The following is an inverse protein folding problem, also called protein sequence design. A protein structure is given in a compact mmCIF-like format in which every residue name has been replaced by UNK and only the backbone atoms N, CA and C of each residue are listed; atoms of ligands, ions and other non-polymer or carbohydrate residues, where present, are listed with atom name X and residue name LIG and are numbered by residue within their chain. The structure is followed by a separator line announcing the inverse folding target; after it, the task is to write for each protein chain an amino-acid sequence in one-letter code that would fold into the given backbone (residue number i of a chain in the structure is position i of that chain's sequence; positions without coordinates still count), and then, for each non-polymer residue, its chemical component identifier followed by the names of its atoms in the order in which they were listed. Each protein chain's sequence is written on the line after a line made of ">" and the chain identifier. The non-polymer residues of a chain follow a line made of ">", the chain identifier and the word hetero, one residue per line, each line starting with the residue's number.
data_IF_688768657085
#
_entry.id   IF_688768657085
#
_cell.length_a   1.000
_cell.length_b   1.000
_cell.length_c   1.000
_cell.angle_alpha   90.00
_cell.angle_beta   90.00
_cell.angle_gamma   90.00
#
_symmetry.space_group_name_H-M   'P 1'
#
loop_
_entity.id
_entity.type
_entity.pdbx_description
1 polymer ?
#
# COMPACT_ATOMS: atom_id res chain seq x y z
N UNK A 1 -12.51 0.73 31.12
CA UNK A 1 -13.51 0.88 31.16
C UNK A 1 -13.49 -0.46 29.93
N UNK A 2 -14.87 -1.40 29.90
CA UNK A 2 -15.38 -2.26 29.32
C UNK A 2 -16.05 -1.78 28.19
N UNK A 3 -16.52 -2.64 27.34
CA UNK A 3 -17.44 -1.94 26.04
C UNK A 3 -18.20 -2.30 26.18
N UNK A 4 -19.61 -1.51 25.34
CA UNK A 4 -20.77 -1.68 25.89
C UNK A 4 -21.74 -2.67 25.20
N UNK A 5 -22.29 -3.22 25.86
CA UNK A 5 -23.16 -4.57 25.50
C UNK A 5 -24.15 -4.73 24.45
N UNK A 6 -24.11 -3.48 23.74
CA UNK A 6 -25.42 -3.78 22.24
C UNK A 6 -25.24 -4.17 21.15
N UNK A 7 -24.05 -5.65 21.22
CA UNK A 7 -23.56 -6.26 20.40
C UNK A 7 -23.62 -7.43 20.41
N UNK A 8 -24.85 -8.11 21.55
CA UNK A 8 -25.20 -9.01 20.87
C UNK A 8 -27.00 -9.68 20.80
N UNK A 9 -27.27 -10.14 19.28
CA UNK A 9 -28.32 -10.21 19.47
C UNK A 9 -28.99 -9.60 17.71
N UNK A 10 -28.55 -10.22 16.94
CA UNK A 10 -28.81 -11.48 15.89
C UNK A 10 -27.97 -12.37 15.65
N UNK A 11 -28.32 -13.56 14.92
CA UNK A 11 -28.39 -14.86 14.75
C UNK A 11 -26.99 -14.85 13.78
N UNK A 12 -25.61 -14.27 13.91
CA UNK A 12 -25.26 -14.52 12.27
C UNK A 12 -23.98 -15.37 12.32
N UNK A 13 -24.36 -16.63 12.11
CA UNK A 13 -23.81 -17.97 11.65
C UNK A 13 -22.54 -17.44 10.71
N UNK A 14 -21.16 -18.07 11.74
CA UNK A 14 -19.80 -17.51 11.41
C UNK A 14 -19.34 -18.27 9.78
N UNK A 15 -19.58 -17.40 8.74
CA UNK A 15 -18.82 -17.58 7.01
C UNK A 15 -19.65 -16.97 6.49
N UNK A 16 -21.07 -16.66 6.40
CA UNK A 16 -22.31 -16.55 5.38
C UNK A 16 -21.99 -15.11 5.26
N UNK A 17 -22.24 -14.76 4.09
CA UNK A 17 -22.21 -13.36 3.79
C UNK A 17 -23.58 -13.25 3.55
N UNK A 18 -24.27 -11.95 4.66
CA UNK A 18 -26.14 -11.51 4.15
C UNK A 18 -26.43 -10.78 2.80
N UNK A 19 -27.04 -11.39 2.73
CA UNK A 19 -27.99 -10.28 0.86
C UNK A 19 -27.90 -8.84 1.05
N UNK A 20 -27.71 -8.47 0.27
CA UNK A 20 -27.17 -6.86 -0.24
C UNK A 20 -28.44 -5.95 0.85
N UNK A 21 -29.84 -6.81 0.32
CA UNK A 21 -31.01 -6.18 0.80
C UNK A 21 -31.05 -5.75 2.53
N UNK A 22 -30.56 -7.61 3.08
CA UNK A 22 -30.76 -7.28 4.46
C UNK A 22 -29.37 -6.23 5.00
N UNK A 23 -28.20 -6.06 4.63
CA UNK A 23 -27.47 -5.67 5.02
C UNK A 23 -27.60 -3.83 5.15
N UNK A 24 -28.28 -3.41 3.36
CA UNK A 24 -28.85 -1.93 3.77
C UNK A 24 -30.20 -1.82 4.63
N UNK A 25 -30.90 -2.75 4.83
CA UNK A 25 -32.16 -2.74 5.52
C UNK A 25 -31.69 -2.41 7.21
N UNK A 26 -30.40 -3.18 8.02
CA UNK A 26 -29.84 -3.18 8.57
C UNK A 26 -29.31 -1.65 9.36
N UNK A 27 -29.10 -0.99 7.94
CA UNK A 27 -28.23 0.66 7.79
C UNK A 27 -29.37 1.75 8.32
N UNK A 28 -30.57 1.24 7.09
CA UNK A 28 -31.48 2.24 7.28
C UNK A 28 -32.47 2.04 8.55
N UNK A 29 -32.44 0.96 8.97
CA UNK A 29 -32.59 1.13 10.72
C UNK A 29 -32.22 1.69 11.42
N UNK A 30 -30.41 1.25 11.54
CA UNK A 30 -29.35 2.02 12.42
C UNK A 30 -29.62 3.02 12.00
N UNK A 31 -29.72 4.29 10.95
CA UNK A 31 -29.68 5.46 10.86
C UNK A 31 -31.39 6.26 11.38
N UNK A 32 -32.49 4.88 10.87
CA UNK A 32 -33.63 6.00 11.57
C UNK A 32 -33.93 5.90 13.08
N UNK A 33 -33.08 4.59 14.21
CA UNK A 33 -32.83 4.40 15.33
C UNK A 33 -31.96 5.79 15.76
N UNK A 34 -31.05 6.32 15.24
CA UNK A 34 -30.12 7.39 15.40
C UNK A 34 -30.97 9.11 14.51
N UNK A 35 -31.76 8.92 14.46
CA UNK A 35 -32.59 10.18 13.97
C UNK A 35 -31.58 10.99 12.48
N UNK A 36 -31.53 10.28 11.93
CA UNK A 36 -31.11 10.18 10.48
C UNK A 36 -32.05 9.99 9.32
N UNK A 37 -31.70 10.19 8.45
CA UNK A 37 -32.66 10.04 6.81
C UNK A 37 -31.92 8.77 6.23
N UNK A 38 -33.19 7.86 6.37
CA UNK A 38 -32.95 6.50 5.98
C UNK A 38 -32.85 6.40 4.44
N UNK A 39 -33.36 7.49 3.53
CA UNK A 39 -33.56 7.64 2.58
C UNK A 39 -32.65 7.83 1.39
N UNK A 40 -31.44 8.89 2.28
CA UNK A 40 -30.53 9.45 1.82
C UNK A 40 -29.34 8.00 2.01
N UNK A 41 -29.50 7.76 0.29
CA UNK A 41 -28.14 6.32 0.14
C UNK A 41 -27.29 6.64 0.65
N UNK A 42 -26.44 7.66 0.33
CA UNK A 42 -24.85 8.00 0.59
C UNK A 42 -24.57 7.35 2.67
N UNK A 43 -25.71 8.06 2.61
CA UNK A 43 -25.32 8.23 4.66
C UNK A 43 -26.06 6.19 4.91
N UNK A 44 -26.88 5.67 3.44
CA UNK A 44 -26.98 4.34 4.18
C UNK A 44 -25.75 3.49 3.74
N UNK A 45 -25.36 3.46 3.11
CA UNK A 45 -24.12 3.30 2.21
C UNK A 45 -22.86 3.49 3.30
N UNK A 46 -23.15 4.70 3.74
CA UNK A 46 -22.13 4.78 5.02
C UNK A 46 -22.07 4.00 6.18
N UNK A 47 -23.56 3.77 6.68
CA UNK A 47 -23.84 2.69 7.78
C UNK A 47 -24.17 1.41 7.44
N UNK A 48 -23.69 0.78 6.36
CA UNK A 48 -23.35 -0.43 6.00
C UNK A 48 -22.23 -1.46 6.48
N UNK A 49 -22.70 -2.29 6.91
CA UNK A 49 -21.76 -3.19 7.65
C UNK A 49 -20.37 -4.43 7.26
N UNK A 50 -19.12 -4.55 6.72
CA UNK A 50 -18.69 -4.94 6.31
C UNK A 50 -18.88 -7.01 6.72
N UNK A 51 -19.19 -7.38 5.41
CA UNK A 51 -19.84 -9.04 5.78
C UNK A 51 -18.20 -9.71 5.15
N UNK A 52 -17.17 -8.91 5.38
CA UNK A 52 -16.12 -9.87 5.26
C UNK A 52 -14.76 -9.17 5.54
N UNK A 53 -13.74 -9.86 5.65
CA UNK A 53 -12.37 -9.76 5.66
C UNK A 53 -12.05 -9.32 7.47
N UNK A 54 -11.57 -8.89 7.83
CA UNK A 54 -10.45 -8.73 9.38
C UNK A 54 -11.68 -7.78 9.99
N UNK A 55 -12.27 -6.93 9.18
CA UNK A 55 -13.05 -6.07 9.94
C UNK A 55 -14.66 -5.93 9.75
N UNK A 56 -14.93 -7.37 9.49
CA UNK A 56 -16.49 -7.93 9.85
C UNK A 56 -17.33 -6.86 10.85
N UNK A 57 -18.45 -7.08 9.99
CA UNK A 57 -19.22 -6.47 11.41
C UNK A 57 -18.99 -4.83 11.67
N UNK A 58 -18.16 -4.00 11.11
CA UNK A 58 -17.74 -2.52 11.10
C UNK A 58 -18.24 -2.07 10.01
N UNK A 59 -18.77 -0.72 10.53
CA UNK A 59 -19.19 0.09 9.00
C UNK A 59 -18.16 0.64 8.00
N UNK A 60 -18.72 0.82 7.15
CA UNK A 60 -18.00 1.35 5.92
C UNK A 60 -17.33 2.52 6.27
N UNK A 61 -18.17 3.60 6.84
CA UNK A 61 -17.42 4.59 7.02
C UNK A 61 -16.30 4.40 8.18
N UNK A 62 -16.30 3.86 9.41
CA UNK A 62 -15.72 3.45 10.27
C UNK A 62 -14.25 2.80 9.37
N UNK A 63 -14.43 1.62 8.49
CA UNK A 63 -13.45 1.45 7.27
C UNK A 63 -12.35 2.58 7.16
N UNK A 64 -13.19 3.77 6.86
CA UNK A 64 -12.78 4.84 5.72
C UNK A 64 -12.30 5.47 6.91
N UNK A 65 -12.57 6.04 7.81
CA UNK A 65 -11.91 6.76 8.94
C UNK A 65 -10.88 6.64 9.76
N UNK A 66 -11.07 5.03 9.89
CA UNK A 66 -9.72 4.45 10.91
C UNK A 66 -8.98 3.51 10.18
N UNK A 67 -8.75 3.36 9.29
CA UNK A 67 -8.03 2.35 8.13
C UNK A 67 -8.44 2.40 7.12
N UNK A 68 -7.84 3.72 6.73
CA UNK A 68 -8.01 4.31 5.32
C UNK A 68 -6.99 3.47 3.89
N UNK A 69 -5.49 2.91 5.06
CA UNK A 69 -4.36 2.42 3.91
C UNK A 69 -4.87 0.82 3.39
N UNK A 70 -5.91 0.18 4.86
CA UNK A 70 -6.68 -0.98 4.46
C UNK A 70 -7.59 -0.84 3.60
N UNK A 71 -8.14 -0.19 3.87
CA UNK A 71 -9.61 0.19 2.67
C UNK A 71 -9.19 0.85 1.33
N UNK A 72 -7.89 1.05 1.03
CA UNK A 72 -7.72 1.61 -0.21
C UNK A 72 -6.77 0.13 -0.87
N UNK A 73 -6.01 -0.83 -0.14
CA UNK A 73 -6.10 -1.81 -0.53
C UNK A 73 -6.98 -2.93 -1.18
N UNK A 74 -8.44 -2.99 0.06
CA UNK A 74 -9.57 -3.49 0.15
C UNK A 74 -9.77 -3.38 -1.31
N UNK A 75 -10.86 -2.01 -1.87
CA UNK A 75 -11.05 -1.66 -2.90
C UNK A 75 -10.06 -1.43 -4.05
N UNK A 76 -8.84 -1.27 -3.93
CA UNK A 76 -8.00 -1.98 -5.34
C UNK A 76 -8.07 -3.52 -5.45
N UNK A 77 -8.11 -4.28 -4.54
CA UNK A 77 -8.34 -5.70 -4.44
C UNK A 77 -9.90 -5.98 -5.24
N UNK A 78 -11.01 -5.09 -4.96
CA UNK A 78 -12.18 -5.22 -5.29
C UNK A 78 -12.16 -5.15 -6.52
N UNK A 79 -11.95 -3.76 -6.85
CA UNK A 79 -11.95 -3.38 -8.46
C UNK A 79 -11.48 -4.00 -9.27
N UNK A 80 -10.10 -5.50 -9.14
CA UNK A 80 -9.37 -6.34 -10.21
C UNK A 80 -10.66 -7.53 -9.87
N UNK A 81 -11.76 -7.56 -8.99
CA UNK A 81 -12.70 -9.29 -9.34
C UNK A 81 -13.67 -9.05 -9.89
N UNK A 82 -13.99 -10.01 -10.85
CA UNK A 82 -15.39 -9.94 -11.48
C UNK A 82 -16.63 -9.98 -10.30
N UNK A 83 -17.73 -9.48 -10.86
CA UNK A 83 -18.62 -9.34 -10.03
C UNK A 83 -19.68 -10.41 -9.89
N UNK A 84 -19.73 -10.90 -9.27
CA UNK A 84 -20.28 -12.91 -9.36
C UNK A 84 -21.58 -12.50 -8.66
N UNK A 85 -22.42 -12.89 -9.05
CA UNK A 85 -23.92 -13.20 -8.53
C UNK A 85 -24.11 -13.81 -7.22
N UNK A 86 -22.68 -13.36 -6.28
CA UNK A 86 -22.93 -14.60 -4.67
C UNK A 86 -23.13 -12.88 -3.66
N UNK A 87 -23.60 -13.44 -2.26
CA UNK A 87 -24.19 -11.93 -1.71
C UNK A 87 -22.72 -11.27 -1.38
N UNK A 88 -21.50 -11.93 -1.10
CA UNK A 88 -20.42 -11.56 -0.53
C UNK A 88 -20.01 -10.66 -1.41
N UNK A 89 -19.88 -10.76 -2.99
CA UNK A 89 -19.85 -10.07 -4.08
C UNK A 89 -20.45 -8.75 -4.69
N UNK A 90 -21.72 -8.61 -4.07
CA UNK A 90 -22.79 -7.96 -4.06
C UNK A 90 -21.95 -6.46 -3.11
N UNK A 91 -22.06 -7.25 -1.89
CA UNK A 91 -21.54 -6.36 -0.28
C UNK A 91 -20.18 -6.12 -0.39
N UNK A 92 -19.37 -6.43 -1.45
CA UNK A 92 -17.96 -5.70 -2.06
C UNK A 92 -18.24 -4.97 -2.42
N UNK A 93 -19.59 -4.50 -3.93
CA UNK A 93 -19.68 -3.85 -4.89
C UNK A 93 -20.17 -2.54 -3.97
N UNK A 94 -21.20 -2.39 -3.05
CA UNK A 94 -21.61 -1.67 -2.17
C UNK A 94 -20.56 -1.04 -1.39
N UNK A 95 -19.45 -1.35 -1.20
CA UNK A 95 -18.37 -0.64 -0.43
C UNK A 95 -17.35 0.46 -1.28
N UNK A 96 -17.28 -0.69 -2.71
CA UNK A 96 -17.18 0.29 -4.16
C UNK A 96 -17.79 1.62 -4.38
N UNK A 97 -19.08 1.24 -4.14
CA UNK A 97 -20.45 2.14 -4.54
C UNK A 97 -20.14 3.66 -3.60
N UNK A 98 -19.91 2.90 -1.75
CA UNK A 98 -19.74 4.57 -0.82
C UNK A 98 -18.32 5.24 -1.13
N UNK A 99 -17.14 4.32 -1.97
CA UNK A 99 -16.07 4.93 -1.81
C UNK A 99 -16.02 5.73 -2.59
N UNK A 100 -16.91 5.17 -4.13
CA UNK A 100 -16.76 6.40 -5.07
C UNK A 100 -17.34 7.79 -5.42
N UNK A 101 -18.03 7.91 -4.24
CA UNK A 101 -18.77 9.26 -3.63
C UNK A 101 -18.21 9.83 -2.89
N UNK A 102 -17.00 9.44 -2.43
CA UNK A 102 -16.04 9.95 -1.54
C UNK A 102 -14.82 10.75 -2.75
N UNK A 103 -14.57 11.98 -2.71
CA UNK A 103 -13.63 12.65 -3.63
C UNK A 103 -12.29 12.01 -3.04
N UNK A 104 -12.02 12.35 -2.07
CA UNK A 104 -10.75 12.11 -1.60
C UNK A 104 -10.23 10.57 -1.74
N UNK A 105 -11.19 9.58 -1.04
CA UNK A 105 -11.12 8.37 -1.29
C UNK A 105 -10.96 8.08 -2.90
N UNK A 106 -10.97 8.55 -3.77
CA UNK A 106 -11.01 8.06 -4.87
C UNK A 106 -9.57 9.17 -5.16
N UNK A 107 -9.35 10.10 -5.17
CA UNK A 107 -7.78 10.32 -5.52
C UNK A 107 -6.65 9.64 -4.83
N UNK A 108 -6.78 9.16 -3.37
CA UNK A 108 -6.11 8.43 -2.60
C UNK A 108 -6.14 7.14 -3.23
N UNK A 109 -6.96 6.93 -3.95
CA UNK A 109 -7.44 5.03 -4.34
C UNK A 109 -6.06 5.46 -5.94
N UNK A 110 -6.38 6.35 -6.81
CA UNK A 110 -5.56 6.69 -7.88
C UNK A 110 -4.04 6.67 -7.60
N UNK A 111 -3.45 7.53 -6.58
CA UNK A 111 -2.34 7.65 -5.87
C UNK A 111 -1.51 6.07 -5.44
N UNK A 112 -2.46 5.44 -4.85
CA UNK A 112 -2.28 4.01 -4.55
C UNK A 112 -2.19 3.08 -5.44
N UNK A 113 -3.14 3.62 -6.24
CA UNK A 113 -2.95 2.22 -7.77
C UNK A 113 -1.46 2.67 -8.94
N UNK A 114 -1.02 4.07 -8.75
CA UNK A 114 0.04 4.56 -9.15
C UNK A 114 1.41 4.45 -8.61
N UNK A 115 1.81 4.27 -7.26
CA UNK A 115 1.98 3.26 -6.61
C UNK A 115 2.08 1.88 -6.40
N UNK A 116 1.13 1.14 -6.49
CA UNK A 116 1.37 -0.01 -6.69
C UNK A 116 1.60 -1.02 -8.25
N UNK A 117 1.55 0.18 -9.48
CA UNK A 117 2.13 -0.08 -10.63
C UNK A 117 3.71 -0.04 -11.05
N UNK A 118 3.67 1.06 -10.35
CA UNK A 118 5.38 1.40 -10.38
C UNK A 118 5.93 0.31 -9.78
N UNK A 119 5.66 0.06 -8.39
CA UNK A 119 6.24 -0.92 -7.20
C UNK A 119 6.16 -2.51 -8.03
N UNK A 120 5.27 -2.79 -8.89
CA UNK A 120 5.04 -3.95 -9.52
C UNK A 120 5.74 -3.96 -10.89
N UNK A 121 6.55 -2.71 -11.54
CA UNK A 121 7.56 -2.90 -12.55
C UNK A 121 8.57 -2.64 -11.90
N UNK A 122 8.65 -2.14 -10.81
CA UNK A 122 10.08 -2.22 -10.14
C UNK A 122 10.81 -3.43 -10.09
N UNK A 123 9.87 -4.49 -9.09
CA UNK A 123 9.80 -6.06 -9.22
C UNK A 123 10.07 -6.30 -10.64
N UNK A 124 9.42 -6.06 -12.04
CA UNK A 124 9.56 -6.69 -13.15
C UNK A 124 10.73 -6.72 -13.28
N UNK A 125 11.38 -5.86 -13.45
CA UNK A 125 12.64 -5.21 -13.99
C UNK A 125 13.91 -5.12 -13.24
N UNK A 126 13.74 -5.32 -12.00
CA UNK A 126 14.92 -4.76 -10.92
C UNK A 126 15.41 -3.60 -10.65
N UNK A 127 14.87 -2.79 -11.36
CA UNK A 127 14.87 -1.04 -11.34
C UNK A 127 14.58 -0.65 -10.52
N UNK A 128 15.20 -0.09 -9.91
CA UNK A 128 14.66 0.41 -8.22
C UNK A 128 14.33 2.55 -9.10
N UNK A 129 14.46 2.72 -10.06
CA UNK A 129 14.04 3.79 -10.71
C UNK A 129 12.64 3.63 -11.33
N UNK A 130 11.81 3.01 -10.71
CA UNK A 130 10.38 2.80 -11.19
C UNK A 130 10.02 3.24 -9.83
N UNK A 131 10.52 2.93 -8.65
CA UNK A 131 9.86 3.12 -7.78
C UNK A 131 9.27 4.67 -7.68
N UNK A 132 7.94 5.14 -6.96
CA UNK A 132 7.64 6.23 -6.67
C UNK A 132 8.30 6.88 -5.57
N UNK A 133 8.46 8.47 -5.97
CA UNK A 133 9.06 9.20 -4.81
C UNK A 133 7.95 9.49 -4.06
N UNK A 134 8.13 9.56 -2.58
CA UNK A 134 6.74 9.62 -1.21
C UNK A 134 6.94 10.89 -0.69
N UNK A 135 7.69 11.93 -1.06
CA UNK A 135 8.15 13.36 -0.36
C UNK A 135 8.75 14.48 -1.56
N UNK A 136 8.33 15.40 -0.45
CA UNK A 136 8.64 16.80 -1.52
C UNK A 136 7.47 17.20 -2.76
N UNK A 137 8.23 18.02 -3.49
CA UNK A 137 7.23 18.47 -4.39
C UNK A 137 7.09 16.98 -5.40
N UNK A 138 8.27 16.15 -5.59
CA UNK A 138 8.44 15.18 -6.96
C UNK A 138 6.92 14.36 -6.28
N UNK A 139 6.78 14.43 -4.94
CA UNK A 139 5.81 12.86 -4.63
C UNK A 139 4.99 12.38 -5.86
N UNK A 140 4.57 11.75 -6.15
CA UNK A 140 3.76 10.72 -6.99
C UNK A 140 4.71 10.26 -8.45
N UNK A 141 5.61 10.67 -8.70
CA UNK A 141 6.47 10.81 -10.11
C UNK A 141 7.65 9.53 -9.31
N UNK A 142 8.18 8.63 -10.77
CA UNK A 142 9.63 8.06 -10.80
C UNK A 142 10.28 8.19 -10.42
N UNK A 143 11.31 7.32 -9.29
CA UNK A 143 12.40 8.37 -9.36
C UNK A 143 13.75 8.17 -9.84
N UNK A 144 13.47 7.41 -11.67
CA UNK A 144 13.71 7.57 -13.03
C UNK A 144 13.61 8.96 -13.15
N UNK A 145 12.47 10.02 -13.25
CA UNK A 145 11.85 10.42 -13.88
C UNK A 145 12.69 11.97 -13.03
N UNK A 146 12.69 11.96 -11.68
CA UNK A 146 13.36 12.79 -10.90
C UNK A 146 14.56 13.16 -10.89
N UNK A 147 15.54 11.86 -11.73
CA UNK A 147 17.04 11.59 -11.64
C UNK A 147 17.54 12.29 -12.95
N UNK A 148 16.59 12.21 -13.86
CA UNK A 148 16.74 12.71 -15.50
C UNK A 148 15.77 13.78 -15.81
N UNK A 149 15.22 14.63 -14.79
CA UNK A 149 14.82 16.16 -15.20
C UNK A 149 16.02 16.82 -15.25
N UNK A 150 16.08 17.56 -15.89
CA UNK A 150 16.83 18.55 -15.86
C UNK A 150 16.06 20.33 -15.19
N UNK A 151 15.91 20.15 -14.65
CA UNK A 151 15.21 21.50 -13.89
C UNK A 151 15.86 21.45 -12.59
N UNK A 152 16.46 22.84 -12.32
CA UNK A 152 16.80 23.20 -11.31
C UNK A 152 16.55 22.50 -9.90
N UNK A 153 15.15 22.48 -9.63
CA UNK A 153 14.25 22.01 -8.15
C UNK A 153 14.57 20.31 -8.38
N UNK A 154 14.91 19.21 -9.71
CA UNK A 154 15.19 17.94 -9.33
C UNK A 154 16.93 18.30 -9.39
N UNK A 155 17.58 18.64 -9.66
CA UNK A 155 19.30 19.16 -9.87
C UNK A 155 19.32 19.24 -8.31
N UNK A 156 18.74 20.31 -7.43
CA UNK A 156 19.03 20.50 -6.10
C UNK A 156 18.71 19.36 -5.07
N UNK A 157 17.82 18.72 -5.60
CA UNK A 157 17.39 17.32 -4.77
C UNK A 157 18.38 16.49 -4.54
N UNK A 158 18.79 16.53 -6.34
CA UNK A 158 19.58 15.09 -6.39
C UNK A 158 20.95 15.31 -5.91
N UNK A 159 21.48 16.50 -5.50
CA UNK A 159 22.46 16.98 -4.81
C UNK A 159 22.20 17.34 -3.19
N UNK A 160 21.02 17.10 -3.25
CA UNK A 160 20.71 17.14 -1.34
C UNK A 160 20.69 16.14 -1.39
N UNK A 161 20.31 14.73 -2.01
CA UNK A 161 20.14 13.55 -1.52
C UNK A 161 21.57 12.51 -1.53
N UNK A 162 22.35 13.15 -2.36
CA UNK A 162 24.07 12.99 -2.36
C UNK A 162 24.49 13.09 -0.60
N UNK A 163 24.46 14.24 -0.20
CA UNK A 163 25.17 14.62 0.90
C UNK A 163 24.10 14.23 2.44
N UNK A 164 23.09 14.22 1.81
CA UNK A 164 21.95 14.21 3.51
C UNK A 164 22.69 12.43 3.84
N UNK A 165 21.66 12.45 5.26
CA UNK A 165 22.63 11.58 6.16
C UNK A 165 20.65 10.83 5.83
N UNK A 166 20.59 9.21 5.75
CA UNK A 166 19.43 9.07 4.98
C UNK A 166 18.98 7.82 5.80
N UNK A 167 18.13 7.79 6.89
CA UNK A 167 17.65 6.63 8.09
C UNK A 167 17.59 5.25 6.87
N UNK A 168 17.75 4.34 7.18
CA UNK A 168 17.99 2.97 6.68
C UNK A 168 16.55 2.38 6.03
N UNK A 169 16.27 1.93 5.30
CA UNK A 169 14.94 1.26 4.87
C UNK A 169 13.70 2.42 4.55
N UNK A 170 14.18 4.14 4.81
CA UNK A 170 13.23 4.53 4.09
C UNK A 170 13.69 5.24 2.86
N UNK A 171 12.45 5.63 1.83
CA UNK A 171 11.99 6.13 0.80
C UNK A 171 13.52 6.83 0.18
N UNK A 172 13.61 7.78 1.62
CA UNK A 172 15.09 8.78 1.25
C UNK A 172 15.82 7.69 0.69
N UNK A 173 16.45 7.12 1.65
CA UNK A 173 17.46 5.98 2.00
C UNK A 173 17.40 5.29 0.38
N UNK A 174 16.33 4.97 -0.07
CA UNK A 174 16.42 4.13 -1.49
C UNK A 174 16.58 4.96 -2.42
N UNK A 175 15.77 6.06 -2.35
CA UNK A 175 16.57 7.17 -3.71
C UNK A 175 17.91 7.42 -3.70
N UNK A 176 18.40 7.79 -2.41
CA UNK A 176 19.78 7.92 -2.61
C UNK A 176 20.55 7.06 -2.95
N UNK A 177 20.30 5.48 -2.74
CA UNK A 177 21.24 4.51 -3.65
C UNK A 177 20.99 4.66 -5.03
N UNK A 178 20.01 4.96 -5.36
CA UNK A 178 19.77 4.76 -7.22
C UNK A 178 20.17 5.74 -7.58
N UNK A 179 20.36 7.15 -6.65
CA UNK A 179 21.20 8.34 -7.76
C UNK A 179 22.65 7.48 -7.20
N UNK A 180 23.20 7.37 -6.56
CA UNK A 180 24.69 6.81 -6.27
C UNK A 180 25.01 6.07 -7.08
N UNK A 181 24.29 4.92 -7.55
CA UNK A 181 24.42 3.39 -8.42
C UNK A 181 24.26 4.35 -9.30
N UNK A 182 23.18 5.20 -10.48
CA UNK A 182 23.78 5.57 -11.24
C UNK A 182 24.54 6.41 -11.64
N UNK A 183 25.20 7.42 -10.64
CA UNK A 183 26.27 8.06 -10.70
C UNK A 183 27.35 7.37 -11.17
N UNK A 184 27.84 6.51 -10.64
CA UNK A 184 28.78 5.69 -10.19
C UNK A 184 28.57 4.52 -11.77
N UNK A 185 27.55 4.07 -12.22
CA UNK A 185 27.49 3.61 -13.57
C UNK A 185 27.91 4.28 -14.90
N UNK A 186 27.44 5.98 -14.40
CA UNK A 186 27.83 7.04 -15.81
C UNK A 186 29.61 6.82 -15.78
N UNK A 187 30.18 7.37 -14.78
CA UNK A 187 31.58 7.54 -14.66
C UNK A 187 32.12 6.47 -14.84
N UNK A 188 31.73 4.97 -14.51
CA UNK A 188 32.36 3.91 -15.14
C UNK A 188 32.32 4.13 -16.98
N UNK A 189 31.50 4.56 -18.01
CA UNK A 189 31.14 4.60 -19.28
C UNK A 189 32.07 5.26 -19.99
N UNK A 190 32.69 6.69 -18.94
CA UNK A 190 33.28 7.85 -19.42
C UNK A 190 35.27 7.44 -19.44
N UNK A 191 35.37 6.27 -19.04
CA UNK A 191 36.86 6.14 -19.23
C UNK A 191 37.04 5.30 -20.69
N UNK A 192 38.05 6.52 -20.76
CA UNK A 192 38.73 6.06 -22.65
C UNK A 192 39.38 4.75 -22.35
N UNK A 193 39.70 3.75 -23.60
CA UNK A 193 39.81 2.57 -23.18
C UNK A 193 41.61 2.45 -22.85
N UNK A 194 42.39 1.51 -21.99
CA UNK A 194 43.21 1.28 -21.55
C UNK A 194 44.07 0.65 -23.30
N UNK A 195 45.16 0.80 -23.27
CA UNK A 195 46.14 0.67 -24.50
C UNK A 195 46.04 -0.96 -24.23
N UNK A 196 45.74 -1.73 -25.12
CA UNK A 196 45.88 -3.01 -25.37
C UNK A 196 47.36 -3.48 -25.78
N UNK A 197 48.22 -4.06 -24.38
CA UNK A 197 49.11 -4.87 -24.62
C UNK A 197 49.05 -6.31 -24.70
N UNK A 198 49.97 -6.65 -25.67
CA UNK A 198 49.59 -8.29 -26.33
C UNK A 198 50.65 -8.78 -26.32
N UNK A 199 50.77 -10.09 -24.82
CA UNK A 199 51.15 -11.18 -24.79
C UNK A 199 50.20 -12.97 -23.99
N UNK A 200 49.63 -13.47 -24.42
CA UNK A 200 50.07 -15.08 -25.44
C UNK A 200 50.41 -15.66 -24.31
N UNK A 201 49.33 -17.17 -24.63
CA UNK A 201 49.33 -18.32 -23.73
C UNK A 201 50.71 -19.14 -24.03
N UNK A 202 50.45 -20.61 -23.88
CA UNK A 202 49.54 -21.64 -23.16
C UNK A 202 49.80 -22.19 -21.90
N UNK A 203 48.61 -23.33 -21.47
CA UNK A 203 49.55 -24.27 -20.51
C UNK A 203 49.89 -26.19 -21.14
N UNK A 204 50.63 -26.84 -19.93
CA UNK A 204 49.18 -27.78 -19.75
C UNK A 204 49.22 -28.70 -18.43
N UNK A 205 47.97 -29.59 -18.22
CA UNK A 205 48.39 -30.75 -17.81
C UNK A 205 47.84 -31.16 -16.38
N UNK A 206 47.60 -32.71 -16.07
CA UNK A 206 47.08 -33.13 -14.93
C UNK A 206 47.56 -33.62 -13.83
N UNK A 207 46.96 -34.46 -13.02
CA UNK A 207 46.95 -35.69 -12.60
C UNK A 207 45.69 -35.63 -11.30
N UNK A 208 45.66 -37.42 -10.46
CA UNK A 208 44.01 -37.51 -10.03
C UNK A 208 44.84 -38.26 -8.30
N UNK A 209 43.44 -38.65 -7.93
CA UNK A 209 43.07 -39.35 -6.63
C UNK A 209 42.99 -38.74 -5.39
N UNK A 210 42.28 -38.92 -4.58
CA UNK A 210 41.42 -40.35 -4.65
C UNK A 210 40.61 -40.29 -2.64
N UNK A 211 39.55 -40.74 -2.92
CA UNK A 211 39.08 -41.20 -1.62
C UNK A 211 38.49 -39.75 -0.90
N UNK A 212 36.83 -39.49 -0.52
CA UNK A 212 35.88 -40.89 0.31
C UNK A 212 35.81 -41.26 1.75
N UNK A 213 34.84 -40.54 2.33
CA UNK A 213 33.71 -41.22 3.00
C UNK A 213 32.32 -40.92 3.37
N UNK A 214 31.34 -41.94 3.62
CA UNK A 214 30.29 -41.82 4.51
C UNK A 214 29.12 -40.94 4.46
N UNK A 215 28.13 -41.39 3.81
CA UNK A 215 27.01 -40.36 3.97
C UNK A 215 26.28 -40.38 5.37
N UNK A 216 25.59 -39.51 5.49
CA UNK A 216 24.12 -39.47 6.45
C UNK A 216 23.38 -38.70 7.15
N UNK A 217 22.04 -38.52 6.86
CA UNK A 217 20.86 -37.46 6.84
C UNK A 217 20.47 -36.48 7.71
N UNK A 218 19.72 -35.43 8.00
CA UNK A 218 19.10 -35.40 8.15
C UNK A 218 17.83 -34.20 7.12
N UNK A 219 16.41 -34.73 7.59
CA UNK A 219 15.48 -34.22 6.37
C UNK A 219 15.19 -32.30 6.82
N UNK A 220 14.10 -31.72 5.45
CA UNK A 220 14.07 -30.69 5.28
C UNK A 220 13.06 -29.28 6.60
N UNK A 221 13.92 -28.24 6.79
CA UNK A 221 12.95 -27.71 7.89
C UNK A 221 11.49 -27.42 7.67
N UNK A 222 11.37 -27.52 9.12
CA UNK A 222 9.75 -27.07 9.21
C UNK A 222 9.21 -25.82 9.34
N UNK A 223 8.08 -25.66 8.58
CA UNK A 223 7.15 -23.96 8.98
C UNK A 223 7.13 -23.64 10.11
N UNK A 224 7.86 -22.63 10.60
CA UNK A 224 7.96 -22.37 11.84
C UNK A 224 6.44 -20.82 11.46
N UNK A 225 5.42 -20.96 11.88
CA UNK A 225 4.42 -19.88 11.66
C UNK A 225 4.87 -18.99 12.97
N UNK A 226 5.32 -18.10 12.10
CA UNK A 226 5.35 -16.51 12.95
C UNK A 226 3.99 -15.56 13.76
N UNK A 227 3.48 -15.79 14.85
CA UNK A 227 3.22 -15.49 15.14
C UNK A 227 2.86 -13.89 15.10
N UNK A 228 2.45 -13.30 14.11
CA UNK A 228 2.31 -11.55 14.22
C UNK A 228 2.04 -11.16 15.27
N UNK A 229 2.51 -10.70 16.19
CA UNK A 229 2.66 -9.93 17.09
C UNK A 229 1.68 -8.53 17.57
N UNK A 230 0.74 -7.99 17.78
CA UNK A 230 -0.40 -6.30 16.98
C UNK A 230 0.76 -5.42 17.50
N UNK A 231 2.12 -5.24 17.88
CA UNK A 231 3.00 -4.17 18.49
C UNK A 231 3.35 -3.20 17.05
N UNK A 232 3.59 -3.86 16.40
CA UNK A 232 4.09 -3.17 15.17
C UNK A 232 3.66 -2.34 14.73
N UNK A 233 2.01 -2.16 14.49
CA UNK A 233 1.22 -1.95 13.24
C UNK A 233 1.52 0.26 13.87
N UNK A 234 1.66 0.07 15.25
CA UNK A 234 0.97 1.56 16.03
C UNK A 234 2.34 2.13 15.60
N UNK A 235 3.92 1.71 15.62
CA UNK A 235 5.12 2.27 15.24
C UNK A 235 5.09 3.10 14.08
N UNK A 236 4.44 2.20 13.36
CA UNK A 236 4.22 3.03 11.87
C UNK A 236 3.81 4.25 11.13
N UNK A 237 2.62 4.68 12.41
CA UNK A 237 1.22 5.77 12.07
C UNK A 237 1.93 6.84 12.92
N UNK A 238 3.04 7.01 13.32
CA UNK A 238 3.52 8.06 14.08
C UNK A 238 4.38 8.95 13.07
N UNK A 239 4.64 10.27 12.82
CA UNK A 239 5.57 11.05 12.47
C UNK A 239 5.65 10.56 10.85
N UNK A 240 4.90 11.26 10.03
CA UNK A 240 4.65 11.96 9.19
C UNK A 240 3.86 13.19 8.92
N UNK A 241 4.16 14.31 8.13
CA UNK A 241 3.59 15.43 8.76
C UNK A 241 2.43 15.42 6.99
N UNK A 242 1.08 14.73 7.67
CA UNK A 242 0.00 14.71 6.86
C UNK A 242 -1.64 14.96 7.79
N UNK A 243 -2.18 15.33 7.17
CA UNK A 243 -3.59 15.80 7.47
C UNK A 243 -3.93 15.03 8.97
N UNK A 244 -4.27 15.07 10.09
CA UNK A 244 -4.90 14.20 11.08
C UNK A 244 -6.46 14.06 11.09
N UNK A 245 -6.07 12.51 11.02
CA UNK A 245 -7.87 12.47 11.11
C UNK A 245 -8.97 13.31 11.48
N UNK A 246 -8.68 13.82 12.54
CA UNK A 246 -9.42 14.76 13.05
C UNK A 246 -9.31 16.51 12.16
N UNK A 247 -9.04 16.04 11.04
CA UNK A 247 -8.77 17.32 10.37
C UNK A 247 -9.85 17.04 9.24
N UNK A 248 -9.23 16.28 8.60
CA UNK A 248 -9.97 15.12 7.56
C UNK A 248 -11.50 15.40 8.23
N UNK A 249 -12.05 14.71 9.08
CA UNK A 249 -13.42 14.59 9.69
C UNK A 249 -13.40 16.17 9.76
N UNK A 250 -13.23 17.10 10.20
CA UNK A 250 -13.16 18.50 10.31
C UNK A 250 -13.89 19.03 9.02
N UNK A 251 -12.77 18.86 7.46
CA UNK A 251 -13.83 19.22 6.65
C UNK A 251 -14.37 18.55 5.72
N UNK A 252 -14.80 16.93 6.54
CA UNK A 252 -16.01 16.70 6.05
C UNK A 252 -17.34 16.94 6.81
N UNK A 253 -17.41 17.81 7.79
CA UNK A 253 -18.30 18.16 9.06
C UNK A 253 -18.78 19.82 8.88
N UNK A 254 -17.97 20.36 7.90
CA UNK A 254 -17.87 22.19 7.71
C UNK A 254 -19.30 21.98 7.21
N UNK A 255 -20.26 22.89 7.62
CA UNK A 255 -21.20 23.20 6.66
C UNK A 255 -21.12 24.35 5.78
N UNK A 256 -21.23 24.36 5.05
CA UNK A 256 -21.56 25.23 3.46
C UNK A 256 -21.98 26.54 4.13
N UNK A 257 -21.12 27.10 4.40
CA UNK A 257 -21.79 29.19 4.30
C UNK A 257 -22.38 29.31 3.22
N UNK A 258 -23.83 29.50 3.53
CA UNK A 258 -24.75 30.48 2.57
C UNK A 258 -23.89 31.59 2.34
N UNK A 259 -23.68 31.90 1.48
CA UNK A 259 -23.15 33.31 0.70
C UNK A 259 -24.39 34.01 0.00
N UNK A 260 -24.50 34.92 1.17
CA UNK A 260 -25.91 36.06 0.80
C UNK A 260 -27.50 35.16 1.22
#
# INVERSE_FOLDING_TARGET
>A
MAPSEQAKGVGNVPGRAKPKEEVMTEARNFIANNGGDPNYHFLTLAHCQLQFGMYQGQRFRWLMENSLGCALYLLQSISKESAQGNPLSENKQLLLQYASQIREVKEELEKFQKKMRMQAKARETGDQGWLMVEFGEFQGQSMKEVYEDKTLKAQNLIDYLVRADARPNTTMAIFKAYVLKRRASASSTSAPPPAASTSSAPPPAASTSSEASTSSAPPPAASRTGAWKKSTMKALLARGKNVSPSQLARKLMSPVKSCE
#
